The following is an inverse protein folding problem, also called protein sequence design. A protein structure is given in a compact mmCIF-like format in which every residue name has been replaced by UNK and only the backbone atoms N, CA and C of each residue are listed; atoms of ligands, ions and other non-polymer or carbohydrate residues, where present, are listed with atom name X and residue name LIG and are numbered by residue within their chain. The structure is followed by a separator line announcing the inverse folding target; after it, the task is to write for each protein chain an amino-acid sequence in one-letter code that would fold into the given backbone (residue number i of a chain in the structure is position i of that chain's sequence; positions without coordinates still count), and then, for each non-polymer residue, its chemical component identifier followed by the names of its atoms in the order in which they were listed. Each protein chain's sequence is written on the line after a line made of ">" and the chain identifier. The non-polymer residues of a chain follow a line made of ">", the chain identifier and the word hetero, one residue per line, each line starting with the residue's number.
data_IF_503437596418
#
_entry.id   IF_503437596418
#
_cell.length_a   1.000
_cell.length_b   1.000
_cell.length_c   1.000
_cell.angle_alpha   90.00
_cell.angle_beta   90.00
_cell.angle_gamma   90.00
#
_symmetry.space_group_name_H-M   'P 1'
#
loop_
_entity.id
_entity.type
_entity.pdbx_description
1 polymer ?
#
# COMPACT_ATOMS: atom_id res chain seq x y z
N UNK A 1 -2.67 69.77 -31.98
CA UNK A 1 -3.11 67.93 -30.98
C UNK A 1 -1.50 68.31 -29.58
N UNK A 2 -1.85 69.29 -29.03
CA UNK A 2 -0.48 69.38 -27.89
C UNK A 2 -0.49 67.87 -26.83
N UNK A 3 0.39 67.29 -26.39
CA UNK A 3 1.62 67.66 -25.62
C UNK A 3 0.82 67.46 -24.23
N UNK A 4 1.32 66.65 -23.27
CA UNK A 4 2.07 66.61 -21.84
C UNK A 4 1.20 66.13 -21.14
N UNK A 5 1.95 65.30 -20.05
CA UNK A 5 2.44 65.57 -18.21
C UNK A 5 1.15 65.11 -17.70
N UNK A 6 1.30 64.36 -16.72
CA UNK A 6 2.00 63.76 -15.54
C UNK A 6 1.22 64.58 -13.75
N UNK A 7 1.73 64.07 -13.05
CA UNK A 7 1.35 64.39 -11.75
C UNK A 7 0.08 64.51 -11.12
N UNK A 8 -0.16 64.12 -9.68
CA UNK A 8 0.53 63.80 -8.87
C UNK A 8 -0.43 63.35 -7.72
N UNK A 9 -0.49 62.77 -6.25
CA UNK A 9 -0.48 62.82 -4.91
C UNK A 9 -1.65 62.93 -4.54
N UNK A 10 -2.07 61.79 -3.51
CA UNK A 10 -3.61 61.48 -2.40
C UNK A 10 -2.66 60.53 -1.47
N UNK A 11 -2.15 61.17 -0.54
CA UNK A 11 -1.65 60.12 0.64
C UNK A 11 -2.36 60.46 2.07
N UNK A 12 -2.67 59.56 3.09
CA UNK A 12 -2.96 59.93 3.92
C UNK A 12 -4.95 58.94 4.39
N UNK A 13 -5.56 58.49 5.00
CA UNK A 13 -4.80 57.98 6.80
C UNK A 13 -5.42 57.31 6.92
N UNK A 14 -5.33 55.82 8.05
CA UNK A 14 -6.17 54.70 8.15
C UNK A 14 -7.34 55.80 9.88
N UNK A 15 -8.22 55.12 9.78
CA UNK A 15 -8.52 55.28 11.49
C UNK A 15 -10.19 55.19 11.88
N UNK A 16 -10.77 54.00 11.75
CA UNK A 16 -11.37 53.20 12.26
C UNK A 16 -12.64 54.16 12.88
N UNK A 17 -13.67 53.10 12.62
CA UNK A 17 -14.90 53.32 13.73
C UNK A 17 -15.27 51.88 13.70
N UNK A 18 -15.42 51.76 15.00
CA UNK A 18 -16.02 50.26 15.21
C UNK A 18 -17.48 50.91 15.97
N UNK A 19 -18.93 49.84 15.57
CA UNK A 19 -19.86 49.29 16.27
C UNK A 19 -20.85 48.39 15.97
N UNK A 20 -20.80 46.98 16.45
CA UNK A 20 -22.17 46.47 16.25
C UNK A 20 -22.85 46.24 15.45
N UNK A 21 -23.61 44.66 15.19
CA UNK A 21 -25.15 44.63 15.48
C UNK A 21 -25.21 43.12 15.61
N UNK A 22 -25.52 42.19 16.62
CA UNK A 22 -25.49 40.68 16.26
C UNK A 22 -26.94 40.42 15.28
N UNK A 23 -26.95 38.95 14.73
CA UNK A 23 -27.61 38.37 15.43
C UNK A 23 -27.52 36.79 13.73
N UNK A 24 -27.40 35.86 14.42
CA UNK A 24 -28.03 34.59 13.99
C UNK A 24 -27.83 33.60 13.17
N UNK A 25 -27.11 32.70 13.45
CA UNK A 25 -26.98 31.10 13.13
C UNK A 25 -27.74 30.67 11.93
N UNK A 26 -27.07 30.42 10.71
CA UNK A 26 -26.84 29.53 10.34
C UNK A 26 -26.09 28.15 9.63
N UNK A 27 -25.35 27.17 9.90
CA UNK A 27 -24.87 26.45 10.04
C UNK A 27 -24.56 25.87 8.75
N UNK A 28 -23.35 25.68 7.65
CA UNK A 28 -23.77 24.40 6.58
C UNK A 28 -22.47 24.95 6.04
N UNK A 29 -21.37 24.46 6.19
CA UNK A 29 -20.33 23.65 5.35
C UNK A 29 -18.93 22.99 5.35
N UNK A 30 -18.87 22.11 5.09
CA UNK A 30 -17.37 21.35 5.18
C UNK A 30 -17.30 20.42 4.05
N UNK A 31 -16.26 20.78 3.26
CA UNK A 31 -15.61 20.35 2.05
C UNK A 31 -14.21 20.16 2.47
N UNK A 32 -14.09 18.32 1.54
CA UNK A 32 -12.76 18.01 1.31
C UNK A 32 -11.84 17.91 1.85
N UNK A 33 -11.38 16.65 2.23
CA UNK A 33 -10.66 16.01 2.31
C UNK A 33 -10.62 14.32 1.75
N UNK A 34 -9.77 13.68 0.89
CA UNK A 34 -10.30 12.27 -0.06
C UNK A 34 -11.03 11.14 0.72
N UNK A 35 -12.19 11.44 1.09
CA UNK A 35 -12.62 10.21 1.57
C UNK A 35 -13.42 9.20 0.67
N UNK A 36 -13.50 8.18 0.45
CA UNK A 36 -13.93 6.90 0.02
C UNK A 36 -14.48 6.38 1.34
N UNK A 37 -15.78 7.08 1.55
CA UNK A 37 -17.07 6.44 2.64
C UNK A 37 -18.19 6.13 1.65
N UNK A 38 -18.75 5.08 1.63
CA UNK A 38 -20.06 4.75 0.70
C UNK A 38 -20.67 4.62 2.06
N UNK A 39 -21.79 5.57 2.00
CA UNK A 39 -23.14 5.50 2.77
C UNK A 39 -24.13 4.63 2.57
N UNK A 40 -24.05 3.18 2.95
CA UNK A 40 -24.77 2.18 2.86
C UNK A 40 -26.48 2.55 3.90
N UNK A 41 -27.22 2.92 3.23
CA UNK A 41 -28.92 3.20 4.19
C UNK A 41 -29.14 1.25 4.58
N UNK A 42 -30.02 1.32 5.47
CA UNK A 42 -30.62 -0.05 5.20
C UNK A 42 -31.94 -0.14 4.56
N UNK A 43 -32.23 -1.11 3.43
CA UNK A 43 -33.09 -1.79 2.51
C UNK A 43 -32.75 -3.08 3.16
N UNK A 44 -34.08 -3.53 3.98
CA UNK A 44 -34.40 -4.95 3.77
C UNK A 44 -35.03 -5.64 1.96
N UNK A 45 -34.16 -6.38 1.88
CA UNK A 45 -34.36 -7.08 0.57
C UNK A 45 -34.61 -8.83 1.16
N UNK A 46 -35.60 -9.48 1.24
CA UNK A 46 -35.67 -10.85 1.61
C UNK A 46 -34.82 -12.07 1.06
N UNK A 47 -34.07 -12.68 1.97
CA UNK A 47 -33.20 -13.83 2.18
C UNK A 47 -33.94 -15.03 0.91
N UNK A 48 -33.23 -15.80 -0.22
CA UNK A 48 -33.62 -16.99 -0.16
C UNK A 48 -32.92 -18.12 0.40
N UNK A 49 -33.39 -18.99 1.44
CA UNK A 49 -32.70 -20.10 2.17
C UNK A 49 -31.96 -20.80 1.03
N UNK A 50 -30.87 -21.25 1.25
CA UNK A 50 -30.16 -21.89 0.36
C UNK A 50 -29.49 -23.42 1.39
N UNK A 51 -30.05 -24.67 1.63
CA UNK A 51 -30.05 -25.04 2.44
C UNK A 51 -28.18 -26.38 2.11
N UNK A 52 -27.26 -25.88 3.12
CA UNK A 52 -25.77 -27.00 3.02
C UNK A 52 -26.51 -28.37 2.71
N UNK A 53 -25.83 -28.83 1.61
CA UNK A 53 -25.75 -30.52 1.85
C UNK A 53 -24.61 -30.58 2.77
N UNK A 54 -24.76 -31.48 3.52
CA UNK A 54 -23.76 -32.31 4.40
C UNK A 54 -22.82 -33.24 3.91
N UNK A 55 -21.42 -32.65 3.48
CA UNK A 55 -20.57 -33.59 3.20
C UNK A 55 -20.56 -35.15 3.62
N UNK A 56 -20.36 -36.07 3.06
CA UNK A 56 -19.49 -36.85 3.16
C UNK A 56 -18.55 -37.55 1.88
N UNK A 57 -17.90 -37.08 1.29
CA UNK A 57 -16.36 -38.12 0.98
C UNK A 57 -14.92 -37.96 1.20
N UNK A 58 -14.23 -37.97 1.70
CA UNK A 58 -12.71 -38.30 2.25
C UNK A 58 -12.13 -38.96 0.88
N UNK A 59 -11.20 -38.20 0.02
CA UNK A 59 -9.93 -38.82 -0.53
C UNK A 59 -9.59 -38.32 -1.92
N UNK A 60 -8.67 -37.00 -1.83
CA UNK A 60 -7.79 -36.93 -3.05
C UNK A 60 -6.34 -36.20 -2.20
N UNK A 61 -5.48 -36.03 -2.91
CA UNK A 61 -4.32 -35.97 -2.10
C UNK A 61 -3.45 -34.72 -1.56
N UNK A 62 -2.68 -34.88 -0.86
CA UNK A 62 -1.78 -33.33 -0.65
C UNK A 62 -0.78 -33.77 -1.36
N UNK A 63 -0.33 -32.28 -2.33
CA UNK A 63 0.95 -32.39 -3.06
C UNK A 63 1.55 -30.70 -2.42
N UNK A 64 2.37 -31.10 -2.16
CA UNK A 64 3.50 -30.21 -1.89
C UNK A 64 4.65 -29.59 -2.90
N UNK A 65 4.80 -28.22 -2.65
CA UNK A 65 5.76 -28.08 -3.16
C UNK A 65 7.28 -27.82 -3.02
N UNK A 66 7.81 -28.39 -4.03
CA UNK A 66 9.47 -28.27 -4.44
C UNK A 66 10.37 -27.96 -3.31
N UNK A 67 11.31 -29.31 -3.05
CA UNK A 67 12.47 -29.64 -3.05
C UNK A 67 13.33 -28.34 -1.85
N UNK A 68 13.47 -28.79 -0.53
CA UNK A 68 15.03 -29.03 0.18
C UNK A 68 15.23 -30.54 0.19
N UNK A 69 16.77 -30.83 -0.02
CA UNK A 69 17.85 -31.95 -0.44
C UNK A 69 17.40 -32.80 0.44
N UNK A 70 18.02 -34.16 -0.11
CA UNK A 70 17.82 -35.44 1.29
C UNK A 70 19.18 -35.26 1.33
N UNK A 71 19.25 -35.60 3.04
CA UNK A 71 20.53 -36.14 3.53
C UNK A 71 19.40 -35.95 5.01
N UNK A 72 18.98 -36.89 6.02
CA UNK A 72 18.57 -37.15 6.83
C UNK A 72 17.58 -38.13 7.51
N UNK A 73 17.53 -39.20 6.71
CA UNK A 73 16.42 -40.52 6.60
C UNK A 73 17.48 -41.78 6.25
N UNK A 74 18.24 -42.05 6.95
CA UNK A 74 18.89 -43.57 7.22
C UNK A 74 18.60 -43.62 8.92
N UNK A 75 17.79 -44.91 9.24
CA UNK A 75 18.07 -45.64 10.31
C UNK A 75 16.75 -44.85 11.54
N UNK A 76 16.27 -45.23 11.30
CA UNK A 76 15.07 -45.28 13.03
C UNK A 76 14.28 -46.57 12.17
N UNK A 77 14.52 -48.06 12.31
CA UNK A 77 13.24 -48.81 12.55
C UNK A 77 14.25 -49.93 13.30
N UNK A 78 13.91 -49.52 15.06
CA UNK A 78 14.13 -50.55 15.97
C UNK A 78 13.13 -50.42 17.30
N UNK A 79 12.26 -51.51 17.44
CA UNK A 79 11.96 -51.84 18.29
C UNK A 79 12.29 -51.67 19.91
N UNK A 80 11.54 -51.44 20.63
CA UNK A 80 11.98 -50.90 21.69
C UNK A 80 12.69 -52.28 22.98
N UNK A 81 13.92 -51.77 23.35
CA UNK A 81 13.74 -52.76 24.53
C UNK A 81 13.80 -52.25 25.61
N UNK A 82 13.17 -52.92 26.30
CA UNK A 82 13.52 -52.28 28.02
C UNK A 82 15.05 -52.09 28.33
N UNK A 83 15.27 -51.55 29.04
CA UNK A 83 16.90 -51.38 29.63
C UNK A 83 16.16 -50.24 30.83
N UNK A 84 16.27 -50.50 32.36
CA UNK A 84 16.84 -49.50 33.20
C UNK A 84 17.19 -48.24 33.24
N UNK A 85 17.19 -47.23 32.95
CA UNK A 85 18.24 -46.20 32.69
C UNK A 85 17.90 -45.13 34.21
N UNK A 86 19.40 -44.45 34.20
CA UNK A 86 19.19 -43.46 35.45
C UNK A 86 18.45 -42.47 35.94
N UNK A 87 17.91 -42.59 37.23
CA UNK A 87 16.87 -42.06 37.45
C UNK A 87 17.42 -40.07 37.47
N UNK A 88 16.39 -40.03 36.46
CA UNK A 88 16.60 -38.18 35.97
C UNK A 88 16.04 -37.68 37.34
N UNK A 89 16.73 -37.18 37.91
CA UNK A 89 16.41 -36.17 39.31
C UNK A 89 15.14 -34.54 38.18
N UNK A 90 14.09 -35.24 38.42
CA UNK A 90 13.07 -34.14 37.55
C UNK A 90 12.97 -33.09 38.74
N UNK A 91 13.85 -32.15 38.39
CA UNK A 91 13.50 -30.71 38.86
C UNK A 91 12.27 -30.15 38.71
N UNK A 92 11.68 -30.08 39.89
CA UNK A 92 10.23 -29.66 40.48
C UNK A 92 9.94 -28.37 40.59
N UNK A 93 11.67 -27.76 40.40
CA UNK A 93 11.44 -26.33 40.48
C UNK A 93 11.23 -25.66 39.14
N UNK A 94 10.76 -26.13 38.27
CA UNK A 94 10.09 -25.38 36.71
C UNK A 94 8.74 -24.86 37.21
N UNK A 95 7.86 -24.95 37.96
CA UNK A 95 6.78 -24.34 38.46
C UNK A 95 6.98 -23.16 38.75
N UNK A 96 7.89 -22.64 39.17
CA UNK A 96 7.88 -21.57 39.65
C UNK A 96 8.65 -20.58 39.04
N UNK A 97 9.37 -20.85 37.59
CA UNK A 97 9.95 -19.30 36.98
C UNK A 97 8.80 -18.94 35.77
N UNK A 98 8.69 -17.49 36.76
CA UNK A 98 7.60 -16.90 36.43
C UNK A 98 8.28 -16.34 34.66
N UNK A 99 7.15 -17.40 34.02
CA UNK A 99 7.13 -17.14 32.51
C UNK A 99 6.85 -15.70 32.10
N UNK A 100 7.51 -14.72 31.76
CA UNK A 100 7.21 -12.86 31.51
C UNK A 100 5.81 -13.46 30.34
N UNK A 101 4.95 -12.69 30.78
CA UNK A 101 3.58 -12.36 30.44
C UNK A 101 3.79 -12.82 28.44
N UNK A 102 3.63 -12.84 27.97
CA UNK A 102 3.79 -12.32 26.49
C UNK A 102 3.40 -11.72 26.03
N UNK A 103 4.01 -10.56 25.81
CA UNK A 103 4.12 -8.78 25.64
C UNK A 103 2.84 -9.49 24.45
N UNK A 104 1.67 -8.37 24.61
CA UNK A 104 0.63 -8.02 23.54
C UNK A 104 1.38 -8.16 21.98
N UNK A 105 0.99 -8.82 21.32
CA UNK A 105 1.56 -8.83 19.92
C UNK A 105 1.71 -7.54 19.44
N UNK A 106 2.79 -6.66 19.25
CA UNK A 106 3.13 -5.39 18.37
C UNK A 106 3.75 -5.23 16.78
N UNK A 107 3.08 -4.73 16.39
CA UNK A 107 4.03 -4.59 14.73
C UNK A 107 5.40 -4.11 15.64
N UNK A 108 6.23 -4.34 14.47
CA UNK A 108 7.69 -4.20 13.82
C UNK A 108 7.46 -3.12 14.06
N UNK A 109 8.29 -1.64 14.62
CA UNK A 109 7.94 -0.09 14.31
C UNK A 109 8.96 -0.16 12.98
N UNK A 110 8.88 0.80 12.14
CA UNK A 110 9.24 1.28 11.04
C UNK A 110 10.26 1.86 11.60
N UNK A 111 11.46 1.56 10.77
CA UNK A 111 13.55 1.80 10.90
C UNK A 111 12.97 3.39 10.37
N UNK A 112 13.32 4.45 11.09
CA UNK A 112 13.05 5.82 10.56
C UNK A 112 14.53 6.12 10.37
N UNK A 113 14.54 6.78 8.55
CA UNK A 113 16.25 7.41 8.34
C UNK A 113 15.50 9.11 8.20
N UNK A 114 15.84 9.72 8.80
CA UNK A 114 15.86 11.05 8.96
C UNK A 114 16.79 12.10 9.24
N UNK A 115 18.17 11.43 9.21
CA UNK A 115 19.26 12.06 9.05
C UNK A 115 20.20 11.17 7.85
N UNK A 116 21.06 12.25 7.68
CA UNK A 116 22.04 11.85 6.68
C UNK A 116 23.16 10.63 7.28
N UNK A 117 23.30 10.14 8.14
CA UNK A 117 23.92 9.31 8.75
C UNK A 117 23.37 7.94 9.04
N UNK A 118 21.99 8.34 9.06
CA UNK A 118 20.99 7.20 9.25
C UNK A 118 21.12 6.38 7.81
N UNK A 119 20.96 7.59 6.61
CA UNK A 119 20.46 7.15 5.72
C UNK A 119 21.80 6.44 4.99
N UNK A 120 22.97 7.27 5.33
CA UNK A 120 24.48 6.74 5.11
C UNK A 120 24.87 5.10 5.68
N UNK A 121 24.16 4.87 6.59
CA UNK A 121 23.97 3.56 7.16
C UNK A 121 22.70 2.43 6.31
N UNK A 122 21.50 3.14 5.78
CA UNK A 122 20.92 2.22 4.87
C UNK A 122 21.14 1.87 3.92
N UNK A 123 22.01 3.21 3.13
CA UNK A 123 22.54 2.31 1.84
C UNK A 123 23.30 1.12 1.12
N UNK A 124 24.19 1.00 2.05
CA UNK A 124 24.86 -0.53 1.72
C UNK A 124 23.91 -1.93 1.97
N UNK A 125 22.38 -1.54 2.15
CA UNK A 125 21.67 -2.23 1.84
C UNK A 125 20.86 -2.59 0.42
N UNK A 126 21.05 -1.49 -0.35
CA UNK A 126 20.46 -1.37 -1.44
C UNK A 126 21.22 -2.57 -2.21
N UNK A 127 22.55 -2.92 -2.35
CA UNK A 127 23.38 -3.69 -3.05
C UNK A 127 22.36 -5.09 -2.43
N UNK A 128 22.10 -5.44 -1.67
CA UNK A 128 21.62 -6.91 -1.09
C UNK A 128 20.03 -7.02 -1.59
N UNK A 129 19.30 -5.91 -2.57
CA UNK A 129 17.73 -6.33 -2.64
C UNK A 129 18.02 -7.12 -4.36
N UNK A 130 17.11 -8.53 -4.01
CA UNK A 130 16.75 -9.26 -4.82
C UNK A 130 16.08 -8.98 -5.85
N UNK A 131 16.38 -9.94 -7.04
CA UNK A 131 15.50 -9.54 -8.41
C UNK A 131 14.14 -10.44 -8.39
N UNK A 132 13.00 -9.49 -8.98
CA UNK A 132 11.73 -10.33 -8.95
C UNK A 132 11.30 -9.29 -7.80
N UNK A 133 10.13 -10.08 -6.97
CA UNK A 133 9.27 -8.97 -6.20
C UNK A 133 9.96 -8.96 -5.17
N UNK A 134 10.61 -7.69 -4.37
CA UNK A 134 11.29 -6.88 -3.71
C UNK A 134 11.14 -6.19 -2.94
N UNK A 135 10.12 -4.98 -3.68
CA UNK A 135 10.20 -4.11 -2.62
C UNK A 135 8.64 -4.17 -1.89
N UNK A 136 8.21 -2.87 -1.39
CA UNK A 136 6.83 -2.55 -1.37
C UNK A 136 6.98 -0.92 -0.86
N UNK A 137 6.10 -0.07 -1.40
CA UNK A 137 6.37 1.52 -1.13
C UNK A 137 4.75 2.36 -1.38
N UNK A 138 5.07 3.06 -0.61
CA UNK A 138 3.99 3.87 -0.47
C UNK A 138 4.56 5.54 -0.15
N UNK A 139 4.18 6.63 -0.41
CA UNK A 139 4.03 7.72 0.10
C UNK A 139 3.09 8.66 0.58
N UNK A 140 4.04 9.40 1.87
CA UNK A 140 3.04 10.31 1.94
C UNK A 140 3.00 11.56 1.81
N UNK A 141 2.31 12.67 1.49
CA UNK A 141 2.02 13.69 1.13
C UNK A 141 2.50 14.88 2.29
N UNK A 142 2.04 16.30 2.50
CA UNK A 142 2.19 17.20 3.25
C UNK A 142 0.43 17.66 3.03
N UNK A 143 0.36 18.30 4.24
CA UNK A 143 -1.27 18.44 4.38
C UNK A 143 -1.54 19.39 2.87
N UNK A 144 -2.84 19.58 2.37
CA UNK A 144 -3.36 20.61 1.76
C UNK A 144 -4.06 22.06 2.48
N UNK A 145 -3.04 23.12 1.88
CA UNK A 145 -3.26 24.44 2.05
C UNK A 145 -4.05 24.88 1.91
N UNK A 146 -5.23 25.31 2.10
CA UNK A 146 -6.27 26.16 1.36
C UNK A 146 -5.94 27.65 2.02
N UNK A 147 -6.34 28.56 1.20
CA UNK A 147 -6.58 30.07 1.63
C UNK A 147 -7.42 30.37 1.14
N UNK A 148 -8.48 31.03 1.70
CA UNK A 148 -10.51 31.35 1.40
C UNK A 148 -10.62 30.97 1.09
N UNK A 149 -10.61 29.15 1.59
CA UNK A 149 -11.76 28.38 0.24
C UNK A 149 -10.59 27.58 -0.63
N UNK A 150 -9.88 28.40 -1.40
CA UNK A 150 -9.28 27.61 -1.93
C UNK A 150 -7.69 26.72 -2.01
N UNK A 151 -7.23 25.71 -2.45
CA UNK A 151 -6.09 24.96 -2.68
C UNK A 151 -5.38 25.75 -3.13
N UNK A 152 -4.42 26.09 -2.19
CA UNK A 152 -2.99 26.71 -3.15
C UNK A 152 -2.09 25.55 -3.43
N UNK A 153 -1.65 25.99 -4.40
CA UNK A 153 -0.93 25.29 -4.98
C UNK A 153 0.57 24.25 -4.89
N UNK A 154 0.91 25.09 -3.49
CA UNK A 154 1.96 24.88 -3.20
C UNK A 154 1.52 23.85 -1.57
N UNK A 155 0.87 23.21 -1.85
CA UNK A 155 0.14 22.11 -0.75
C UNK A 155 -0.58 20.87 -1.38
N UNK A 156 -0.36 19.81 -0.16
CA UNK A 156 -1.10 18.60 -0.58
C UNK A 156 0.00 17.40 -1.52
N UNK A 157 -0.96 16.70 -1.84
CA UNK A 157 0.15 15.27 -2.53
C UNK A 157 0.14 15.74 -4.06
N UNK A 158 1.08 14.72 -4.96
CA UNK A 158 1.38 14.87 -6.50
C UNK A 158 1.99 15.91 -7.01
N UNK A 159 2.03 16.11 -8.13
CA UNK A 159 3.03 16.89 -9.05
C UNK A 159 3.27 18.86 -8.34
N UNK A 160 2.31 18.87 -7.88
CA UNK A 160 2.24 20.37 -6.58
C UNK A 160 2.29 20.35 -5.20
N UNK A 161 2.26 19.30 -5.26
CA UNK A 161 2.32 19.59 -3.57
C UNK A 161 3.87 18.36 -3.17
N UNK A 162 4.12 18.32 -1.85
CA UNK A 162 5.04 17.95 -1.29
C UNK A 162 5.04 16.53 -0.65
N UNK A 163 6.26 16.00 -0.39
CA UNK A 163 6.28 14.51 0.15
C UNK A 163 6.76 14.88 1.43
N UNK A 164 6.28 13.95 2.20
CA UNK A 164 6.60 13.84 3.52
C UNK A 164 6.98 12.73 4.26
N UNK A 165 6.99 11.73 3.43
CA UNK A 165 7.67 10.21 3.60
C UNK A 165 7.69 9.44 2.34
N UNK A 166 8.34 8.30 2.63
CA UNK A 166 8.58 7.02 1.40
C UNK A 166 8.64 5.99 2.41
N UNK A 167 7.89 4.89 2.92
CA UNK A 167 7.75 4.26 3.22
C UNK A 167 7.98 2.85 2.39
N UNK A 168 8.73 2.24 3.05
CA UNK A 168 9.82 0.84 2.26
C UNK A 168 10.39 -0.31 2.62
N UNK A 169 9.25 -1.13 2.05
CA UNK A 169 9.33 -2.81 2.85
C UNK A 169 10.47 -3.33 2.40
N UNK A 170 11.42 -4.11 2.74
CA UNK A 170 12.67 -4.77 1.95
C UNK A 170 12.10 -6.34 2.07
N UNK A 171 11.08 -6.78 1.82
CA UNK A 171 10.71 -8.58 1.50
C UNK A 171 11.52 -9.25 1.95
N UNK A 172 12.73 -9.32 1.19
CA UNK A 172 13.73 -10.63 1.32
C UNK A 172 14.16 -9.99 2.95
N UNK A 173 13.82 -8.82 3.60
CA UNK A 173 14.47 -9.05 4.74
C UNK A 173 14.09 -8.72 5.73
N UNK A 174 12.25 -8.77 5.76
CA UNK A 174 11.27 -8.37 6.52
C UNK A 174 11.46 -6.84 7.39
N UNK A 175 11.69 -6.47 6.52
CA UNK A 175 12.03 -4.87 7.09
C UNK A 175 11.35 -3.49 6.34
N UNK A 176 10.80 -2.81 7.30
CA UNK A 176 9.87 -1.48 6.73
C UNK A 176 11.08 -0.51 7.29
N UNK A 177 11.29 0.78 6.00
CA UNK A 177 12.35 1.46 6.83
C UNK A 177 11.14 2.67 6.18
N UNK A 178 10.93 3.94 6.77
CA UNK A 178 10.46 5.35 6.43
C UNK A 178 11.56 6.10 6.38
N UNK A 179 11.78 6.68 5.33
CA UNK A 179 12.20 7.99 4.74
C UNK A 179 11.77 9.15 4.87
N UNK A 180 12.42 9.79 5.32
CA UNK A 180 11.60 11.37 6.05
C UNK A 180 12.39 12.31 4.98
N UNK A 181 11.56 12.00 3.77
CA UNK A 181 11.71 12.97 2.73
C UNK A 181 11.31 14.46 2.86
N UNK A 182 10.75 15.14 3.68
CA UNK A 182 10.79 15.98 3.84
C UNK A 182 12.08 17.10 4.71
N UNK A 183 12.99 16.07 5.42
CA UNK A 183 14.12 16.51 6.43
C UNK A 183 15.23 16.52 5.18
N UNK A 184 15.31 15.29 4.73
CA UNK A 184 16.27 14.93 3.38
C UNK A 184 16.44 15.43 2.27
N UNK A 185 14.80 15.57 1.68
CA UNK A 185 14.59 16.25 0.93
C UNK A 185 14.97 15.47 -0.80
N UNK A 186 15.65 16.13 -1.97
CA UNK A 186 16.30 15.08 -2.79
C UNK A 186 17.59 14.31 -2.41
N UNK A 187 18.25 14.57 -1.29
CA UNK A 187 19.50 13.63 -0.78
C UNK A 187 18.99 12.60 -0.55
N UNK A 188 16.97 12.28 -0.04
CA UNK A 188 16.91 10.40 -0.06
C UNK A 188 17.28 9.58 -1.38
N UNK A 189 16.72 10.82 -2.54
CA UNK A 189 16.96 9.92 -3.61
C UNK A 189 18.13 10.01 -4.53
N UNK A 190 18.91 10.96 -4.03
CA UNK A 190 20.59 11.06 -5.02
C UNK A 190 21.50 10.87 -4.18
N UNK A 191 21.35 10.42 -2.88
CA UNK A 191 22.76 10.58 -2.14
C UNK A 191 23.06 8.59 -2.67
N UNK A 192 24.13 8.56 -3.08
CA UNK A 192 24.90 7.06 -3.44
C UNK A 192 25.42 6.34 -2.13
N UNK A 193 25.60 5.26 -2.16
CA UNK A 193 26.09 3.79 -1.88
C UNK A 193 27.47 3.84 -2.20
N UNK A 194 28.85 3.33 -1.61
CA UNK A 194 30.17 3.70 -1.91
C UNK A 194 30.43 3.01 -2.81
N UNK A 195 29.80 1.76 -3.74
CA UNK A 195 29.30 1.10 -4.90
C UNK A 195 28.64 2.27 -5.61
N UNK A 196 28.33 3.24 -5.43
CA UNK A 196 27.69 4.31 -6.67
C UNK A 196 25.86 3.80 -6.71
N UNK A 197 25.02 3.10 -5.82
CA UNK A 197 24.15 2.70 -6.11
C UNK A 197 23.11 3.69 -5.57
N UNK A 198 21.94 4.57 -5.71
CA UNK A 198 21.24 5.47 -4.87
C UNK A 198 19.66 4.68 -5.08
N UNK A 199 18.91 5.49 -3.94
CA UNK A 199 17.61 4.94 -4.13
C UNK A 199 16.61 5.04 -5.13
N UNK A 200 17.26 6.60 -5.87
CA UNK A 200 16.43 6.81 -7.65
C UNK A 200 16.92 5.64 -8.27
N UNK A 201 18.44 5.49 -8.40
CA UNK A 201 18.51 4.42 -9.53
C UNK A 201 17.66 3.05 -9.09
N UNK A 202 17.67 2.46 -7.69
CA UNK A 202 16.66 1.35 -7.45
C UNK A 202 14.83 1.40 -7.84
N UNK A 203 14.56 2.99 -7.79
CA UNK A 203 13.17 2.83 -8.02
C UNK A 203 12.86 3.10 -9.22
N UNK A 204 13.91 3.71 -10.11
CA UNK A 204 14.13 3.62 -11.86
C UNK A 204 14.44 1.80 -12.29
N UNK A 205 15.26 1.04 -11.81
CA UNK A 205 15.28 -0.42 -12.13
C UNK A 205 14.03 -0.87 -12.23
N UNK A 206 14.23 -1.67 -13.76
CA UNK A 206 13.50 -2.78 -14.16
C UNK A 206 13.87 -3.98 -13.66
N UNK A 207 14.65 -4.84 -12.90
CA UNK A 207 15.27 -6.15 -12.90
C UNK A 207 14.51 -6.45 -11.56
N UNK A 208 13.68 -5.87 -10.67
CA UNK A 208 12.92 -5.84 -9.07
C UNK A 208 11.86 -5.30 -9.04
N UNK A 209 10.66 -5.95 -9.45
CA UNK A 209 9.34 -5.64 -9.03
C UNK A 209 8.79 -4.83 -7.77
N UNK A 210 8.39 -3.59 -8.16
CA UNK A 210 8.01 -2.91 -6.83
C UNK A 210 6.73 -2.88 -6.51
N UNK A 211 6.15 -3.21 -5.46
CA UNK A 211 4.59 -3.43 -5.08
C UNK A 211 4.33 -2.21 -4.57
N UNK A 212 3.01 -1.79 -4.99
CA UNK A 212 2.37 -0.30 -4.68
C UNK A 212 0.73 -0.66 -4.60
N UNK A 213 0.10 0.13 -3.52
CA UNK A 213 -1.25 0.39 -3.51
C UNK A 213 -2.24 1.29 -4.36
N UNK A 214 -1.96 1.60 -5.65
CA UNK A 214 -2.98 2.63 -6.33
C UNK A 214 -1.82 3.66 -6.57
N UNK A 215 -0.80 3.06 -7.38
CA UNK A 215 0.50 3.90 -8.38
C UNK A 215 0.18 5.40 -8.54
N UNK A 216 -0.90 5.89 -8.59
CA UNK A 216 -1.09 6.83 -9.36
C UNK A 216 -0.58 8.15 -8.52
N UNK A 217 -0.67 8.70 -7.26
CA UNK A 217 -0.35 9.66 -6.48
C UNK A 217 1.29 9.52 -6.05
N UNK A 218 1.75 8.85 -6.04
CA UNK A 218 2.84 8.52 -5.71
C UNK A 218 4.05 8.89 -6.73
N UNK A 219 3.86 8.14 -8.02
CA UNK A 219 4.25 8.14 -9.38
C UNK A 219 4.15 9.53 -9.66
N UNK A 220 3.22 10.48 -9.46
CA UNK A 220 3.06 11.96 -10.13
C UNK A 220 3.83 12.70 -9.00
N UNK A 221 3.89 12.54 -7.95
CA UNK A 221 4.90 13.20 -6.88
C UNK A 221 6.33 12.87 -7.64
N UNK A 222 6.76 11.43 -7.28
CA UNK A 222 8.17 10.67 -7.54
C UNK A 222 9.13 11.28 -9.14
N UNK A 223 7.67 12.03 -9.96
CA UNK A 223 7.91 12.34 -10.94
C UNK A 223 8.63 13.57 -11.05
N UNK A 224 7.37 14.29 -11.17
CA UNK A 224 6.96 15.48 -11.21
C UNK A 224 8.27 16.50 -10.16
N UNK A 225 8.60 16.09 -8.48
CA UNK A 225 9.13 16.51 -8.11
C UNK A 225 10.93 16.38 -7.79
N UNK A 226 11.14 14.61 -8.17
CA UNK A 226 12.36 14.37 -7.79
C UNK A 226 12.84 14.08 -8.98
N UNK A 227 12.15 13.99 -10.49
CA UNK A 227 12.66 13.58 -11.10
C UNK A 227 12.79 12.01 -11.51
N UNK A 228 12.11 11.19 -10.65
CA UNK A 228 12.50 9.82 -10.60
C UNK A 228 11.75 9.26 -11.79
N UNK A 229 12.40 8.43 -12.80
CA UNK A 229 11.62 7.48 -13.57
C UNK A 229 11.25 6.26 -13.22
N UNK A 230 9.74 5.50 -13.97
CA UNK A 230 8.93 4.73 -14.05
C UNK A 230 9.75 3.17 -14.11
N UNK A 231 10.26 2.85 -13.08
CA UNK A 231 10.75 1.44 -12.96
C UNK A 231 9.49 0.34 -13.40
N UNK A 232 10.15 -1.28 -12.70
CA UNK A 232 9.34 -2.12 -13.06
C UNK A 232 7.93 -2.01 -11.72
N UNK A 233 6.74 -1.87 -11.69
CA UNK A 233 5.68 -1.70 -10.93
C UNK A 233 4.49 -2.47 -10.72
N UNK A 234 4.21 -2.87 -9.78
CA UNK A 234 2.58 -4.11 -9.62
C UNK A 234 1.77 -3.00 -8.43
N UNK A 235 0.55 -2.67 -9.25
CA UNK A 235 -0.47 -2.56 -9.02
C UNK A 235 -1.33 -3.14 -8.04
N UNK A 236 -1.22 -3.43 -6.77
CA UNK A 236 -2.25 -4.40 -5.92
C UNK A 236 -3.81 -4.49 -5.80
N UNK A 237 -3.76 -2.97 -6.05
CA UNK A 237 -5.19 -2.56 -6.11
C UNK A 237 -5.83 -3.07 -7.96
N UNK A 238 -5.20 -2.81 -8.61
CA UNK A 238 -5.55 -3.91 -10.17
C UNK A 238 -5.65 -5.37 -9.78
N UNK A 239 -4.55 -5.89 -9.03
CA UNK A 239 -5.01 -7.38 -8.70
C UNK A 239 -5.98 -7.89 -7.96
N UNK A 240 -6.27 -6.69 -7.23
CA UNK A 240 -7.36 -6.86 -6.29
C UNK A 240 -8.63 -6.65 -7.02
N UNK A 241 -8.76 -6.10 -7.79
CA UNK A 241 -9.92 -6.08 -8.95
C UNK A 241 -10.20 -7.30 -9.62
N UNK A 242 -8.83 -7.60 -10.29
CA UNK A 242 -8.63 -8.49 -11.40
C UNK A 242 -9.11 -10.32 -10.39
N UNK A 243 -8.69 -10.29 -9.21
CA UNK A 243 -9.01 -11.18 -8.21
C UNK A 243 -10.55 -11.81 -7.71
N UNK A 244 -11.32 -10.35 -7.89
CA UNK A 244 -12.38 -10.55 -7.42
C UNK A 244 -13.40 -11.99 -8.10
N UNK A 245 -14.46 -12.42 -7.80
CA UNK A 245 -15.49 -13.13 -7.74
C UNK A 245 -16.66 -12.42 -8.49
N UNK A 246 -17.16 -11.35 -8.33
CA UNK A 246 -18.50 -10.63 -8.21
C UNK A 246 -17.74 -9.14 -8.95
N UNK A 247 -18.42 -7.97 -8.33
CA UNK A 247 -18.52 -7.17 -9.04
C UNK A 247 -17.73 -6.39 -9.38
N UNK A 248 -16.93 -5.93 -10.21
CA UNK A 248 -15.18 -5.31 -10.52
C UNK A 248 -15.92 -3.85 -11.08
N UNK A 249 -16.87 -3.37 -10.94
CA UNK A 249 -17.14 -1.54 -11.23
C UNK A 249 -16.65 -0.65 -10.29
N UNK A 250 -15.67 -0.90 -9.51
CA UNK A 250 -15.29 -0.05 -8.72
C UNK A 250 -13.82 -0.85 -7.97
N UNK A 251 -12.55 0.32 -7.95
CA UNK A 251 -11.75 -0.40 -6.99
C UNK A 251 -11.33 -0.17 -5.75
N UNK A 252 -11.54 -1.08 -4.65
CA UNK A 252 -10.76 -0.77 -3.27
C UNK A 252 -10.29 -0.29 -2.41
N UNK A 253 -10.30 0.30 -1.63
CA UNK A 253 -8.84 1.05 -0.71
C UNK A 253 -8.58 0.23 0.48
N UNK A 254 -7.21 -0.04 0.30
CA UNK A 254 -6.14 -0.89 1.50
C UNK A 254 -7.23 -1.49 2.90
N UNK A 255 -7.44 -0.63 3.18
CA UNK A 255 -7.76 -1.03 4.62
C UNK A 255 -9.36 -1.55 4.17
N UNK A 256 -9.92 -1.51 3.47
CA UNK A 256 -11.47 -2.90 2.84
C UNK A 256 -10.76 -3.78 2.62
N UNK A 257 -9.67 -4.01 1.74
CA UNK A 257 -9.15 -5.25 1.47
C UNK A 257 -8.81 -6.59 2.14
N UNK A 258 -7.69 -5.53 3.11
CA UNK A 258 -7.24 -5.64 4.50
C UNK A 258 -8.29 -6.51 5.07
N UNK A 259 -9.55 -5.96 5.75
CA UNK A 259 -10.50 -6.42 6.67
C UNK A 259 -11.13 -7.45 5.85
N UNK A 260 -11.26 -8.23 4.52
CA UNK A 260 -11.81 -8.88 3.40
C UNK A 260 -10.35 -10.20 3.30
N UNK A 261 -9.20 -9.57 3.47
CA UNK A 261 -8.51 -10.62 2.74
C UNK A 261 -7.17 -11.11 3.79
N UNK A 262 -7.02 -9.80 5.01
CA UNK A 262 -5.90 -10.40 6.26
C UNK A 262 -6.15 -11.15 6.58
N UNK A 263 -7.04 -11.94 7.09
CA UNK A 263 -7.17 -13.47 7.94
C UNK A 263 -6.71 -14.59 7.61
N UNK A 264 -6.61 -14.36 5.72
CA UNK A 264 -5.94 -15.36 5.13
C UNK A 264 -4.25 -15.41 5.47
N UNK A 265 -4.00 -14.88 5.86
CA UNK A 265 -2.34 -14.53 6.00
C UNK A 265 -2.08 -14.07 7.37
N UNK A 266 -2.64 -13.15 7.97
CA UNK A 266 -2.44 -12.37 9.64
C UNK A 266 -3.47 -13.47 10.75
N UNK A 267 -2.81 -13.92 11.54
CA UNK A 267 -3.70 -14.28 12.72
C UNK A 267 -4.73 -13.23 13.22
N UNK A 268 -5.85 -13.63 13.31
CA UNK A 268 -7.02 -12.97 13.91
C UNK A 268 -6.58 -11.26 14.82
N UNK A 269 -5.53 -11.38 15.90
CA UNK A 269 -5.28 -10.18 16.73
C UNK A 269 -4.35 -9.82 16.02
N UNK A 270 -3.11 -10.21 15.09
CA UNK A 270 -2.31 -8.95 14.52
C UNK A 270 -3.17 -8.40 12.84
N UNK A 271 -3.77 -8.77 12.74
CA UNK A 271 -5.12 -8.43 11.52
C UNK A 271 -5.92 -7.14 12.79
N UNK A 272 -6.38 -7.27 13.91
CA UNK A 272 -7.16 -6.52 14.79
C UNK A 272 -6.37 -5.06 14.61
N UNK A 273 -4.91 -5.71 15.13
CA UNK A 273 -4.02 -4.30 15.47
C UNK A 273 -3.76 -3.75 14.25
N UNK A 274 -3.56 -4.39 12.95
CA UNK A 274 -3.06 -3.59 11.93
C UNK A 274 -4.67 -2.58 11.62
N UNK A 275 -5.83 -3.23 11.58
CA UNK A 275 -6.88 -2.08 11.43
C UNK A 275 -6.74 -1.45 12.44
N UNK A 276 -6.62 -1.22 13.54
CA UNK A 276 -6.54 -0.52 14.65
C UNK A 276 -5.57 0.51 14.34
N UNK A 277 -4.20 0.10 14.46
CA UNK A 277 -2.95 1.13 13.59
C UNK A 277 -3.74 1.93 12.82
N UNK A 278 -4.28 1.79 11.44
CA UNK A 278 -4.47 2.45 10.34
C UNK A 278 -5.71 3.09 10.72
N UNK A 279 -7.06 2.87 11.09
CA UNK A 279 -7.81 3.41 11.68
C UNK A 279 -7.39 4.94 12.32
N UNK A 280 -6.76 4.32 14.12
CA UNK A 280 -5.74 5.51 14.70
C UNK A 280 -5.36 6.29 14.08
N UNK A 281 -4.89 6.41 13.16
CA UNK A 281 -3.59 6.63 12.31
C UNK A 281 -4.25 8.04 11.29
N UNK A 282 -5.49 7.38 10.75
CA UNK A 282 -6.58 7.72 9.99
C UNK A 282 -6.72 9.20 10.81
N UNK A 283 -7.49 8.92 12.14
CA UNK A 283 -8.78 9.64 12.70
C UNK A 283 -7.50 10.76 13.00
N UNK A 284 -6.15 10.17 13.65
CA UNK A 284 -5.05 11.15 14.27
C UNK A 284 -4.72 11.96 13.27
N UNK A 285 -4.37 11.92 11.93
CA UNK A 285 -3.97 12.81 10.79
C UNK A 285 -5.75 13.65 10.71
N UNK A 286 -6.68 12.81 10.28
CA UNK A 286 -7.85 14.07 9.86
C UNK A 286 -8.14 14.71 10.98
N UNK A 287 -7.89 14.59 12.19
CA UNK A 287 -8.17 15.73 13.31
C UNK A 287 -7.31 16.74 13.34
N UNK A 288 -6.37 16.68 13.22
CA UNK A 288 -4.72 17.62 12.98
C UNK A 288 -4.74 17.89 11.80
N UNK A 289 -5.43 17.86 10.91
CA UNK A 289 -5.85 18.68 8.90
C UNK A 289 -4.12 18.16 8.62
N UNK A 290 -4.01 16.68 8.87
CA UNK A 290 -2.43 16.07 8.37
C UNK A 290 -1.29 16.71 8.63
N UNK A 291 -1.23 17.67 9.41
CA UNK A 291 0.10 18.47 9.79
C UNK A 291 0.83 17.47 10.48
N UNK A 292 0.33 16.24 11.21
CA UNK A 292 1.38 15.57 11.92
C UNK A 292 2.25 15.06 10.51
N UNK A 293 2.06 15.05 9.32
CA UNK A 293 3.16 14.32 8.44
C UNK A 293 4.17 15.33 8.10
N UNK A 294 4.00 16.60 8.74
CA UNK A 294 5.53 17.21 8.56
C UNK A 294 5.99 18.18 9.85
N UNK A 295 5.58 17.72 10.92
CA UNK A 295 5.76 17.75 12.33
C UNK A 295 6.92 16.71 12.68
N UNK A 296 7.53 17.21 13.20
CA UNK A 296 9.50 16.60 14.04
C UNK A 296 9.15 16.34 15.72
N UNK A 297 9.29 15.18 15.92
CA UNK A 297 9.97 13.76 15.54
C UNK A 297 8.29 13.12 15.14
N UNK A 298 7.78 12.74 14.48
CA UNK A 298 7.15 12.08 14.11
C UNK A 298 6.44 10.88 15.63
N UNK A 299 5.14 10.61 16.03
CA UNK A 299 4.98 9.73 17.18
C UNK A 299 4.62 8.59 16.37
N UNK A 300 4.39 7.77 17.46
CA UNK A 300 4.24 6.35 16.92
C UNK A 300 2.76 5.80 16.10
N UNK A 301 1.97 6.58 16.41
CA UNK A 301 0.74 6.48 15.88
C UNK A 301 0.84 6.37 14.20
N UNK A 302 1.84 7.79 13.89
CA UNK A 302 2.29 8.24 12.55
C UNK A 302 2.80 7.35 11.83
N UNK A 303 4.41 6.50 13.11
CA UNK A 303 5.32 5.73 12.48
C UNK A 303 4.36 4.23 12.21
N UNK A 304 3.26 3.89 12.47
CA UNK A 304 2.71 2.96 12.60
C UNK A 304 1.75 2.87 11.38
N UNK A 305 1.20 3.97 11.55
CA UNK A 305 0.18 3.98 10.07
C UNK A 305 1.05 3.94 8.83
N UNK A 306 2.38 4.80 8.70
CA UNK A 306 3.22 4.70 7.50
C UNK A 306 3.58 3.68 7.21
N UNK A 307 3.97 3.09 8.44
CA UNK A 307 4.89 1.45 8.20
C UNK A 307 3.40 0.41 7.41
N UNK A 308 2.42 0.70 8.05
CA UNK A 308 1.32 -0.84 8.09
C UNK A 308 1.16 -0.41 6.45
N UNK A 309 1.34 0.67 5.69
CA UNK A 309 0.46 0.59 4.17
C UNK A 309 1.62 -0.27 3.57
N UNK A 310 3.12 -0.52 3.66
CA UNK A 310 4.19 -1.28 2.86
C UNK A 310 4.23 -2.41 3.84
N UNK A 311 4.01 -3.07 4.89
CA UNK A 311 4.23 -4.34 5.67
C UNK A 311 3.36 -4.93 5.01
N UNK A 312 2.33 -4.55 4.89
CA UNK A 312 1.32 -5.96 4.65
C UNK A 312 1.17 -6.33 3.31
N UNK A 313 1.86 -5.38 2.38
CA UNK A 313 1.96 -6.09 0.42
C UNK A 313 2.21 -6.83 0.26
N UNK A 314 3.35 -7.34 0.78
CA UNK A 314 3.71 -8.59 0.24
C UNK A 314 2.98 -9.98 0.70
N UNK A 315 2.69 -10.01 1.79
CA UNK A 315 1.40 -10.81 1.95
C UNK A 315 0.02 -11.08 1.49
N UNK A 316 -0.33 -9.39 1.29
CA UNK A 316 -1.27 -9.12 0.54
C UNK A 316 -1.23 -10.08 -1.03
N UNK A 317 0.03 -9.87 -1.76
CA UNK A 317 0.49 -10.04 -2.97
C UNK A 317 0.36 -11.53 -3.06
N UNK A 318 0.93 -12.50 -2.37
CA UNK A 318 0.74 -13.84 -1.85
C UNK A 318 -0.33 -14.47 -2.11
N UNK A 319 -1.50 -13.91 -1.64
CA UNK A 319 -2.87 -14.18 -1.29
C UNK A 319 -3.84 -13.44 -2.60
N UNK A 320 -3.21 -12.57 -3.20
CA UNK A 320 -4.01 -12.50 -4.33
C UNK A 320 -3.16 -12.96 -5.89
N UNK A 321 -1.68 -13.20 -5.52
CA UNK A 321 -1.71 -14.28 -6.66
C UNK A 321 -2.52 -15.69 -6.26
N UNK A 322 -2.75 -16.30 -5.32
CA UNK A 322 -3.18 -17.63 -4.99
C UNK A 322 -4.49 -17.62 -5.53
N UNK A 323 -5.64 -16.07 -5.40
CA UNK A 323 -6.77 -16.08 -5.97
C UNK A 323 -6.68 -16.30 -7.63
N UNK A 324 -5.38 -15.27 -8.16
CA UNK A 324 -5.71 -15.29 -9.51
C UNK A 324 -5.32 -16.44 -10.39
N UNK A 325 -4.28 -17.45 -9.37
CA UNK A 325 -4.43 -18.98 -9.91
C UNK A 325 -4.98 -19.65 -9.56
N UNK A 326 -5.55 -19.49 -8.49
CA UNK A 326 -7.10 -20.42 -8.31
C UNK A 326 -8.12 -20.09 -9.67
N UNK A 327 -8.15 -18.93 -9.84
CA UNK A 327 -9.01 -18.28 -11.16
C UNK A 327 -8.63 -18.72 -12.05
N UNK A 328 -7.44 -18.87 -12.65
CA UNK A 328 -6.89 -19.21 -13.91
C UNK A 328 -6.72 -20.80 -13.61
N UNK A 329 -6.76 -21.38 -12.85
CA UNK A 329 -7.27 -23.03 -13.13
C UNK A 329 -8.44 -23.35 -12.94
N UNK A 330 -9.81 -22.91 -12.13
CA UNK A 330 -11.34 -22.99 -12.00
C UNK A 330 -11.31 -22.61 -13.39
N UNK A 331 -10.94 -21.88 -14.25
CA UNK A 331 -11.51 -21.42 -15.57
C UNK A 331 -11.49 -22.41 -17.01
N UNK A 332 -11.41 -23.68 -16.85
CA UNK A 332 -11.02 -24.56 -17.84
C UNK A 332 -11.76 -24.62 -19.37
N UNK A 333 -11.02 -23.87 -20.17
CA UNK A 333 -11.38 -23.97 -21.73
C UNK A 333 -12.55 -22.86 -22.47
N UNK A 334 -12.74 -21.98 -21.38
CA UNK A 334 -13.56 -20.64 -21.68
C UNK A 334 -12.20 -19.20 -22.11
N UNK A 335 -11.95 -19.15 -23.36
CA UNK A 335 -11.07 -18.39 -23.42
C UNK A 335 -11.44 -17.16 -22.83
N UNK A 336 -10.45 -16.79 -22.54
CA UNK A 336 -10.21 -14.78 -22.01
C UNK A 336 -10.14 -14.59 -23.04
N UNK A 337 -11.32 -14.43 -23.82
CA UNK A 337 -11.15 -13.56 -25.06
C UNK A 337 -10.53 -12.15 -25.01
N UNK A 338 -11.24 -11.89 -24.17
CA UNK A 338 -10.61 -9.89 -24.18
C UNK A 338 -9.27 -10.02 -23.41
N UNK A 339 -8.68 -11.02 -22.59
CA UNK A 339 -7.51 -11.45 -21.89
C UNK A 339 -6.20 -11.45 -22.88
N UNK A 340 -6.53 -12.40 -23.23
CA UNK A 340 -5.62 -13.15 -24.34
C UNK A 340 -5.40 -12.05 -25.40
N UNK A 341 -6.66 -11.24 -25.97
CA UNK A 341 -6.78 -9.94 -27.03
C UNK A 341 -6.09 -8.82 -26.70
N UNK A 342 -5.96 -8.60 -24.82
CA UNK A 342 -5.41 -7.37 -24.45
C UNK A 342 -4.31 -7.36 -24.03
N UNK A 343 -3.43 -9.06 -24.15
CA UNK A 343 -2.15 -9.36 -24.27
C UNK A 343 -1.41 -9.07 -25.49
N UNK A 344 -2.01 -9.39 -26.84
CA UNK A 344 -1.75 -9.76 -28.19
C UNK A 344 -1.55 -11.16 -28.07
N UNK A 345 -1.77 -11.85 -27.55
CA UNK A 345 -1.15 -13.83 -27.48
C UNK A 345 -2.86 -13.94 -28.47
N UNK A 346 -2.18 -15.57 -28.65
CA UNK A 346 -3.59 -16.45 -29.44
C UNK A 346 -4.74 -16.94 -28.55
N UNK A 347 -5.53 -16.50 -28.98
CA UNK A 347 -6.51 -16.60 -28.04
C UNK A 347 -7.59 -18.27 -27.37
N UNK A 348 -6.60 -19.45 -28.66
CA UNK A 348 -6.62 -20.63 -28.18
C UNK A 348 -6.25 -21.23 -27.06
N UNK A 349 -5.71 -20.87 -26.59
CA UNK A 349 -5.22 -21.51 -25.54
C UNK A 349 -5.52 -20.46 -23.86
N UNK A 350 -5.83 -21.80 -22.93
CA UNK A 350 -6.41 -21.19 -21.37
C UNK A 350 -4.98 -19.89 -21.00
N UNK A 351 -5.78 -18.83 -20.24
CA UNK A 351 -4.97 -17.98 -19.73
C UNK A 351 -3.78 -18.91 -18.25
N UNK A 352 -2.46 -18.44 -18.32
CA UNK A 352 -2.16 -19.11 -17.36
C UNK A 352 -1.41 -18.26 -16.44
N UNK A 353 -1.55 -18.32 -15.38
CA UNK A 353 -0.91 -17.11 -14.48
C UNK A 353 -0.02 -16.30 -14.54
N UNK A 354 0.85 -16.28 -15.85
CA UNK A 354 1.84 -15.47 -16.39
C UNK A 354 1.77 -14.69 -16.69
N UNK A 355 0.55 -14.99 -18.19
CA UNK A 355 0.01 -14.19 -18.88
C UNK A 355 -1.29 -12.93 -18.11
N UNK A 356 -1.78 -13.55 -17.03
CA UNK A 356 -2.59 -12.45 -15.75
C UNK A 356 -1.39 -11.66 -15.60
N UNK A 357 -0.31 -12.07 -14.76
CA UNK A 357 1.08 -11.27 -14.22
C UNK A 357 1.01 -10.48 -15.36
N UNK A 358 1.89 -10.56 -16.68
CA UNK A 358 1.64 -9.91 -17.48
C UNK A 358 0.36 -8.62 -17.21
N UNK A 359 -0.31 -9.15 -17.45
CA UNK A 359 -1.77 -8.16 -18.44
C UNK A 359 -1.42 -6.94 -16.98
N UNK A 360 -1.76 -7.09 -15.97
CA UNK A 360 -1.43 -7.06 -14.56
C UNK A 360 0.04 -5.84 -14.76
N UNK A 361 0.92 -6.71 -14.68
CA UNK A 361 2.32 -5.48 -14.73
C UNK A 361 1.62 -4.21 -15.73
N UNK A 362 1.56 -4.85 -17.19
CA UNK A 362 1.44 -3.70 -18.11
C UNK A 362 0.35 -2.56 -17.83
N UNK A 363 -0.56 -3.01 -17.11
CA UNK A 363 -1.96 -1.92 -16.48
C UNK A 363 -1.07 -1.46 -15.77
N UNK A 364 -0.24 -1.96 -15.05
CA UNK A 364 0.54 -1.06 -13.54
C UNK A 364 1.10 -0.33 -14.00
N UNK A 365 2.21 -0.31 -14.94
CA UNK A 365 3.15 0.44 -15.84
C UNK A 365 1.82 1.47 -16.61
N UNK A 366 1.12 1.47 -17.25
CA UNK A 366 0.23 2.42 -18.07
C UNK A 366 -0.58 3.16 -17.33
N UNK A 367 -1.17 2.71 -15.61
CA UNK A 367 -1.30 3.95 -14.82
C UNK A 367 -0.61 4.27 -14.50
N UNK A 368 0.96 4.10 -14.17
CA UNK A 368 2.01 4.76 -13.58
C UNK A 368 2.23 6.06 -14.52
N UNK A 369 2.60 5.50 -15.96
CA UNK A 369 2.71 6.32 -17.37
C UNK A 369 1.67 7.81 -17.31
N UNK A 370 0.28 7.24 -17.30
CA UNK A 370 -0.61 8.42 -17.29
C UNK A 370 -0.65 8.74 -15.80
N UNK A 371 0.03 8.60 -14.83
CA UNK A 371 -0.44 9.65 -13.74
C UNK A 371 0.99 10.53 -13.53
N UNK A 372 2.19 10.36 -14.59
CA UNK A 372 2.68 11.35 -15.12
C UNK A 372 2.79 12.40 -16.15
N UNK A 373 1.41 11.89 -16.85
CA UNK A 373 1.26 13.11 -18.18
C UNK A 373 0.56 14.03 -17.40
N UNK A 374 0.48 15.26 -18.60
CA UNK A 374 0.16 16.40 -18.59
C UNK A 374 -1.10 16.15 -18.44
N UNK A 375 -2.21 15.63 -18.86
CA UNK A 375 -3.43 15.25 -18.85
C UNK A 375 -3.93 14.62 -17.39
N UNK A 376 -3.78 13.87 -16.38
CA UNK A 376 -3.28 13.52 -15.29
C UNK A 376 -3.94 14.64 -14.07
N UNK A 377 -5.10 14.54 -13.72
CA UNK A 377 -5.05 15.56 -12.61
C UNK A 377 -5.70 14.71 -11.34
N UNK A 378 -4.28 14.69 -10.51
CA UNK A 378 -4.51 14.49 -8.99
C UNK A 378 -5.56 14.74 -8.13
N UNK A 379 -6.14 16.12 -8.15
CA UNK A 379 -6.88 16.57 -7.71
C UNK A 379 -8.56 15.63 -7.76
N UNK A 380 -8.32 15.63 -9.06
CA UNK A 380 -9.96 14.96 -9.68
C UNK A 380 -10.51 13.86 -8.83
N UNK A 381 -11.62 13.80 -8.52
CA UNK A 381 -12.32 12.51 -8.35
C UNK A 381 -12.97 11.69 -9.81
N UNK A 382 -13.55 12.40 -10.73
CA UNK A 382 -13.61 11.47 -11.74
C UNK A 382 -12.50 10.44 -11.95
N UNK A 383 -13.70 9.31 -12.62
CA UNK A 383 -12.77 7.87 -12.69
C UNK A 383 -11.74 7.39 -11.46
N UNK A 384 -11.04 8.06 -10.41
CA UNK A 384 -10.83 7.45 -9.50
C UNK A 384 -11.44 6.06 -8.63
N UNK A 385 -12.53 5.84 -8.90
CA UNK A 385 -13.20 4.67 -8.47
C UNK A 385 -12.76 3.40 -9.32
N UNK A 386 -13.12 4.10 -10.23
CA UNK A 386 -12.78 2.96 -11.56
C UNK A 386 -12.18 2.14 -12.12
N UNK A 387 -12.39 0.91 -12.38
CA UNK A 387 -10.93 0.08 -12.78
C UNK A 387 -10.66 0.55 -14.13
N UNK A 388 -9.50 0.21 -14.70
CA UNK A 388 -9.06 0.54 -16.25
C UNK A 388 -10.02 -0.26 -17.25
N UNK A 389 -10.78 0.03 -18.05
CA UNK A 389 -11.86 -0.52 -18.68
C UNK A 389 -11.27 -1.67 -19.30
N UNK A 390 -10.39 -2.05 -19.66
CA UNK A 390 -9.43 -3.47 -20.12
C UNK A 390 -9.67 -4.31 -18.90
N UNK A 391 -10.06 -4.30 -17.67
CA UNK A 391 -10.53 -5.03 -16.70
C UNK A 391 -12.26 -5.55 -16.47
N UNK A 392 -12.72 -4.21 -16.93
CA UNK A 392 -14.37 -4.44 -17.24
C UNK A 392 -14.66 -5.42 -18.06
N UNK A 393 -13.64 -5.77 -19.30
CA UNK A 393 -13.75 -6.86 -20.71
C UNK A 393 -13.46 -8.50 -20.50
N UNK A 394 -12.72 -8.41 -19.01
CA UNK A 394 -11.89 -9.90 -17.97
C UNK A 394 -13.52 -10.14 -17.35
N UNK A 395 -14.14 -11.11 -17.71
CA UNK A 395 -15.54 -11.48 -17.11
C UNK A 395 -15.06 -13.32 -16.61
N UNK A 396 -15.34 -13.56 -15.12
CA UNK A 396 -15.60 -14.92 -15.11
C UNK A 396 -16.72 -15.47 -16.03
N UNK A 397 -16.78 -15.90 -16.78
CA UNK A 397 -18.21 -16.39 -16.97
C UNK A 397 -17.92 -18.17 -16.75
#
# INVERSE_FOLDING_TARGET
>A
MLMMRAQAHGRMTCKEVLNNEEYFLSDEESGSSSDNRDTGEDSNIDEPECSWPTDPDANEPWFQPWSLTNEFEQQLSHTWPDLEGPQVEVDWDLENREVPEPKPPQREEGIMIDTLEKLDAFLPTLSQLKDGVELALDCEGSPSKKVNGVLVPSGGFGRNGYMSFLSMTIISMKKTYIFDVWQLKRTTFERQSKDGLSLKQVLESHDRIQLWWDVRGDWDILFHRFGIQIGKVRDLQLMEVLSRQGYKGRVSGLLRTMKEEGKNFMSPEELEIWIDDKEAGSDYFKRHNWQPLIDRPINAIASSYISGDTDCLFQLHNQLVYKLYRWAYCTPGKTVTGLMELIGKQSTLPATLEDIMEFIDQESARRAHHAISPEFDSSSKEGKTIPPPAFLQISRT
#
